data_IF_699132235283
#
_entry.id   IF_699132235283
#
_cell.length_a   1.000
_cell.length_b   1.000
_cell.length_c   1.000
_cell.angle_alpha   90.00
_cell.angle_beta   90.00
_cell.angle_gamma   90.00
#
_symmetry.space_group_name_H-M   'P 1'
#
loop_
_entity.id
_entity.type
_entity.pdbx_description
1 polymer ?
#
# COMPACT_ATOMS: atom_id res chain seq x y z
N UNK A 1 3.33 36.13 -35.08
CA UNK A 1 4.26 34.71 -35.32
C UNK A 1 3.73 33.90 -34.53
N UNK A 2 2.69 33.26 -35.77
CA UNK A 2 1.86 31.60 -35.34
C UNK A 2 2.36 31.11 -36.63
N UNK A 3 2.88 29.74 -36.71
CA UNK A 3 3.15 28.94 -37.98
C UNK A 3 3.58 27.85 -37.37
N UNK A 4 2.59 27.02 -37.68
CA UNK A 4 2.65 25.54 -38.41
C UNK A 4 3.06 24.62 -37.28
N UNK A 5 1.91 23.99 -36.72
CA UNK A 5 2.24 22.43 -36.44
C UNK A 5 1.70 21.92 -37.11
N UNK A 6 3.00 20.92 -37.82
CA UNK A 6 3.01 20.03 -38.66
C UNK A 6 2.51 18.61 -37.51
N UNK A 7 1.21 18.51 -38.28
CA UNK A 7 0.83 16.84 -37.70
C UNK A 7 1.84 15.89 -38.10
N UNK A 8 2.42 15.24 -37.62
CA UNK A 8 3.25 13.65 -37.59
C UNK A 8 2.09 12.64 -38.17
N UNK A 9 2.08 12.09 -39.21
CA UNK A 9 1.49 10.54 -39.72
C UNK A 9 1.86 9.67 -38.92
N UNK A 10 1.01 9.26 -38.30
CA UNK A 10 1.14 8.47 -37.20
C UNK A 10 1.04 7.17 -38.13
N UNK A 11 1.85 6.31 -38.77
CA UNK A 11 2.00 5.23 -39.50
C UNK A 11 1.31 4.07 -38.62
N UNK A 12 0.27 3.15 -38.77
CA UNK A 12 0.41 1.91 -38.41
C UNK A 12 1.31 1.01 -38.52
N UNK A 13 1.67 0.61 -37.49
CA UNK A 13 2.52 -0.69 -37.71
C UNK A 13 1.91 -1.74 -37.51
N UNK A 14 1.31 -1.98 -38.65
CA UNK A 14 0.49 -3.28 -39.50
C UNK A 14 1.71 -4.08 -40.01
N UNK A 15 1.95 -5.07 -39.28
CA UNK A 15 2.72 -6.27 -39.60
C UNK A 15 3.31 -6.81 -38.46
N UNK A 16 2.37 -7.80 -37.81
CA UNK A 16 3.05 -8.83 -37.14
C UNK A 16 1.44 -9.31 -36.04
N UNK A 17 0.51 -9.64 -36.95
CA UNK A 17 -0.37 -10.38 -36.63
C UNK A 17 -0.51 -11.57 -37.59
N UNK A 18 0.59 -12.77 -36.87
CA UNK A 18 0.09 -13.71 -37.78
C UNK A 18 -0.48 -15.02 -36.41
N UNK A 19 -1.79 -15.10 -36.84
CA UNK A 19 -2.36 -15.81 -35.79
C UNK A 19 -1.36 -17.40 -36.37
N UNK A 20 -1.51 -17.72 -34.95
CA UNK A 20 -0.39 -18.82 -34.79
C UNK A 20 -1.60 -20.30 -35.00
N UNK A 21 -2.00 -20.39 -35.80
CA UNK A 21 -2.51 -21.71 -36.28
C UNK A 21 -1.66 -22.90 -35.62
N UNK A 22 -2.30 -23.62 -34.62
CA UNK A 22 -1.24 -24.51 -34.68
C UNK A 22 -1.66 -25.91 -35.23
N UNK A 23 -1.27 -25.45 -37.17
CA UNK A 23 -1.22 -27.23 -37.55
C UNK A 23 -0.39 -27.74 -36.94
N UNK A 24 -0.34 -29.07 -36.45
CA UNK A 24 0.46 -29.70 -36.20
C UNK A 24 1.28 -30.62 -37.36
N UNK A 25 2.23 -30.11 -38.07
CA UNK A 25 3.23 -30.51 -39.17
C UNK A 25 3.24 -31.66 -38.56
N UNK A 26 2.99 -33.27 -39.05
CA UNK A 26 3.58 -34.20 -39.23
C UNK A 26 5.02 -34.28 -39.77
N UNK A 27 6.33 -34.71 -38.93
CA UNK A 27 7.45 -34.84 -39.87
C UNK A 27 7.18 -36.20 -39.93
N UNK A 28 6.76 -36.46 -41.99
CA UNK A 28 6.95 -37.07 -42.67
C UNK A 28 8.17 -37.29 -43.17
N UNK A 29 9.27 -37.82 -42.59
CA UNK A 29 10.19 -38.07 -43.84
C UNK A 29 10.26 -39.40 -44.11
N UNK A 30 10.10 -39.31 -45.78
CA UNK A 30 10.48 -39.96 -46.83
C UNK A 30 11.61 -41.73 -46.10
N UNK A 31 11.43 -42.65 -46.25
CA UNK A 31 12.76 -43.59 -46.72
C UNK A 31 11.63 -44.77 -47.25
N UNK A 32 11.27 -44.67 -48.69
CA UNK A 32 11.52 -45.87 -49.42
C UNK A 32 11.59 -47.00 -48.84
N UNK A 33 11.05 -48.25 -48.55
CA UNK A 33 11.45 -49.60 -49.00
C UNK A 33 10.39 -50.35 -49.18
N UNK A 34 9.67 -50.82 -50.38
CA UNK A 34 8.74 -52.01 -50.64
C UNK A 34 8.78 -53.03 -49.83
N UNK A 35 7.38 -53.15 -48.83
CA UNK A 35 6.83 -54.37 -49.06
C UNK A 35 5.23 -54.62 -48.92
N UNK A 36 5.16 -56.02 -49.75
CA UNK A 36 3.83 -56.10 -49.87
C UNK A 36 3.21 -56.79 -48.58
N UNK A 37 1.83 -56.48 -48.56
CA UNK A 37 0.12 -56.99 -48.38
C UNK A 37 0.61 -56.96 -46.39
N UNK A 38 -0.39 -56.54 -45.89
CA UNK A 38 -1.85 -57.00 -45.26
C UNK A 38 -2.76 -56.18 -44.91
N UNK A 39 -3.61 -56.68 -44.88
CA UNK A 39 -5.23 -56.13 -44.36
C UNK A 39 -5.48 -56.10 -43.27
N UNK A 40 -5.59 -54.78 -42.65
CA UNK A 40 -5.90 -54.66 -40.81
C UNK A 40 -6.60 -53.27 -40.80
N UNK A 41 -7.51 -53.48 -40.34
CA UNK A 41 -8.09 -52.75 -40.26
C UNK A 41 -7.91 -52.13 -38.56
N UNK A 42 -7.27 -51.33 -38.19
CA UNK A 42 -7.32 -51.01 -37.08
C UNK A 42 -7.90 -49.65 -36.54
N UNK A 43 -8.79 -49.00 -36.08
CA UNK A 43 -9.15 -48.01 -35.39
C UNK A 43 -7.97 -47.03 -35.12
N UNK A 44 -7.70 -45.85 -36.21
CA UNK A 44 -6.87 -44.72 -35.53
C UNK A 44 -7.62 -44.22 -34.23
N UNK A 45 -7.21 -44.55 -33.13
CA UNK A 45 -7.24 -43.66 -31.99
C UNK A 45 -7.10 -42.29 -31.69
N UNK A 46 -8.20 -41.46 -32.13
CA UNK A 46 -7.75 -40.27 -32.14
C UNK A 46 -7.58 -40.06 -30.86
N UNK A 47 -6.02 -39.30 -30.70
CA UNK A 47 -5.66 -38.67 -29.51
C UNK A 47 -6.73 -37.33 -29.36
N UNK A 48 -7.87 -37.63 -28.70
CA UNK A 48 -8.32 -36.21 -28.44
C UNK A 48 -7.41 -35.73 -27.35
N UNK A 49 -6.98 -34.24 -27.66
CA UNK A 49 -6.10 -33.30 -26.54
C UNK A 49 -7.06 -33.71 -25.48
N UNK A 50 -6.20 -33.27 -24.07
CA UNK A 50 -7.70 -33.26 -23.11
C UNK A 50 -8.46 -31.68 -23.27
N UNK A 51 -9.65 -32.13 -23.62
CA UNK A 51 -10.75 -30.45 -23.39
C UNK A 51 -10.23 -30.21 -21.77
N UNK A 52 -9.46 -29.37 -21.73
CA UNK A 52 -9.51 -28.36 -20.41
C UNK A 52 -10.72 -28.14 -19.88
N UNK A 53 -11.76 -29.43 -19.46
CA UNK A 53 -12.71 -28.68 -18.55
C UNK A 53 -12.82 -27.46 -18.27
N UNK A 54 -14.37 -26.66 -17.99
CA UNK A 54 -14.29 -25.81 -17.77
C UNK A 54 -14.14 -25.75 -16.15
N UNK A 55 -12.81 -24.83 -16.41
CA UNK A 55 -12.02 -24.29 -15.04
C UNK A 55 -12.91 -24.63 -13.56
N UNK A 56 -13.26 -25.17 -13.30
CA UNK A 56 -14.06 -25.54 -12.09
C UNK A 56 -13.89 -24.83 -10.67
N UNK A 57 -14.57 -23.84 -9.89
CA UNK A 57 -14.18 -22.96 -9.14
C UNK A 57 -13.01 -23.49 -8.45
N UNK A 58 -11.93 -23.14 -8.80
CA UNK A 58 -11.11 -23.67 -7.67
C UNK A 58 -10.62 -22.96 -6.13
N UNK A 59 -11.49 -23.23 -5.24
CA UNK A 59 -11.43 -22.87 -4.04
C UNK A 59 -10.30 -21.71 -3.73
N UNK A 60 -10.76 -20.39 -3.61
CA UNK A 60 -9.77 -19.52 -3.64
C UNK A 60 -9.94 -18.90 -2.05
N UNK A 61 -8.72 -18.40 -0.82
CA UNK A 61 -9.20 -17.98 0.01
C UNK A 61 -9.14 -16.49 -0.22
N UNK A 62 -9.37 -15.54 0.25
CA UNK A 62 -9.42 -14.18 0.39
C UNK A 62 -8.42 -13.96 1.07
N UNK A 63 -7.11 -12.94 0.24
CA UNK A 63 -6.45 -12.63 1.67
C UNK A 63 -6.58 -11.38 2.49
N UNK A 64 -7.70 -10.97 2.65
CA UNK A 64 -8.23 -10.37 3.19
C UNK A 64 -7.25 -8.96 3.60
N UNK A 65 -6.53 -8.15 2.46
CA UNK A 65 -6.10 -7.27 2.35
C UNK A 65 -6.61 -6.34 1.57
N UNK A 66 -7.23 -5.50 2.11
CA UNK A 66 -7.55 -4.34 2.22
C UNK A 66 -6.85 -3.10 0.91
N UNK A 67 -7.43 -3.06 -0.23
CA UNK A 67 -7.11 -2.27 -1.60
C UNK A 67 -7.54 -1.11 -1.64
N UNK A 68 -7.48 0.25 -1.37
CA UNK A 68 -7.99 1.27 -1.25
C UNK A 68 -7.64 1.82 -3.38
N UNK A 69 -8.56 2.55 -3.80
CA UNK A 69 -8.84 2.77 -4.75
C UNK A 69 -8.05 4.10 -5.45
N UNK A 70 -6.79 3.94 -4.79
CA UNK A 70 -5.66 5.43 -4.43
C UNK A 70 -4.59 4.79 -5.73
N UNK A 71 -4.03 5.86 -5.79
CA UNK A 71 -3.14 5.99 -6.50
C UNK A 71 -1.48 5.41 -6.30
N UNK A 72 -1.52 5.18 -4.81
CA UNK A 72 0.19 4.34 -4.35
C UNK A 72 -0.24 3.03 -4.53
N UNK A 73 -1.90 2.38 -3.50
CA UNK A 73 -2.18 1.12 -4.10
C UNK A 73 -1.97 0.26 -5.56
N UNK A 74 -2.85 1.80 -6.57
CA UNK A 74 -2.35 0.80 -7.59
C UNK A 74 -1.22 0.32 -8.34
N UNK A 75 -0.05 0.49 -7.56
CA UNK A 75 1.16 0.55 -7.72
C UNK A 75 1.30 -1.39 -7.12
N UNK A 76 0.63 -1.25 -5.85
CA UNK A 76 0.58 -2.60 -5.26
C UNK A 76 -0.22 -3.50 -6.09
N UNK A 77 -1.25 -3.11 -6.79
CA UNK A 77 -2.16 -4.47 -7.38
C UNK A 77 -1.39 -4.53 -8.51
N UNK A 78 -0.80 -3.50 -9.26
CA UNK A 78 0.25 -3.61 -10.91
C UNK A 78 1.04 -4.80 -10.39
N UNK A 79 1.67 -4.78 -9.90
CA UNK A 79 2.85 -5.94 -8.78
C UNK A 79 1.93 -7.24 -8.80
N UNK A 80 0.80 -7.22 -8.33
CA UNK A 80 0.05 -9.14 -8.44
C UNK A 80 -0.52 -8.82 -9.63
N UNK A 81 -0.52 -7.98 -10.46
CA UNK A 81 -1.12 -8.27 -11.84
C UNK A 81 -2.55 -8.06 -12.19
N UNK A 82 -3.83 -6.77 -11.29
CA UNK A 82 -4.39 -6.22 -11.05
C UNK A 82 -4.94 -5.12 -11.97
N UNK A 83 -4.08 -4.53 -12.33
CA UNK A 83 -4.19 -3.21 -13.13
C UNK A 83 -4.39 -3.42 -14.35
N UNK A 84 -5.43 -3.29 -15.57
CA UNK A 84 -5.18 -3.65 -16.78
C UNK A 84 -6.02 -1.83 -17.62
N UNK A 85 -5.17 -2.13 -18.84
CA UNK A 85 -5.35 -0.79 -19.56
C UNK A 85 -6.22 -1.41 -20.68
N UNK A 86 -7.84 -0.85 -20.90
CA UNK A 86 -8.37 -1.17 -21.74
C UNK A 86 -8.16 -0.20 -23.17
N UNK A 87 -7.63 -0.95 -24.43
CA UNK A 87 -7.59 -0.63 -25.93
C UNK A 87 -8.44 -1.14 -26.84
N UNK A 88 -8.49 -0.68 -27.96
CA UNK A 88 -9.73 -0.97 -28.95
C UNK A 88 -9.71 -2.33 -29.14
N UNK A 89 -8.35 -3.05 -29.04
CA UNK A 89 -7.95 -4.44 -29.82
C UNK A 89 -7.67 -5.13 -28.27
N UNK A 90 -8.30 -5.26 -27.11
CA UNK A 90 -8.02 -5.99 -25.71
C UNK A 90 -7.51 -4.96 -24.36
N UNK A 91 -7.17 -5.97 -23.22
CA UNK A 91 -6.91 -5.65 -22.41
C UNK A 91 -5.17 -5.89 -22.02
N UNK A 92 -4.51 -4.83 -22.10
CA UNK A 92 -3.14 -4.65 -21.27
C UNK A 92 -2.78 -4.72 -20.42
N UNK A 93 -1.80 -5.20 -19.80
CA UNK A 93 -1.58 -5.47 -18.37
C UNK A 93 -0.41 -3.68 -17.75
N UNK A 94 -0.60 -3.33 -17.22
CA UNK A 94 -0.09 -2.36 -16.68
C UNK A 94 1.40 -2.29 -15.57
N UNK A 95 2.43 -2.41 -15.89
CA UNK A 95 3.51 -2.10 -15.04
C UNK A 95 3.85 -1.34 -14.03
N UNK A 96 3.56 -2.12 -13.14
CA UNK A 96 3.96 -0.80 -11.57
C UNK A 96 5.12 -0.06 -11.68
N UNK A 97 5.97 -0.24 -12.18
CA UNK A 97 6.60 0.96 -12.42
C UNK A 97 5.86 2.43 -12.79
N UNK A 98 5.65 2.31 -14.29
CA UNK A 98 4.90 3.39 -14.75
C UNK A 98 3.79 4.31 -13.52
N UNK A 99 3.34 3.35 -12.85
CA UNK A 99 2.48 3.65 -11.31
C UNK A 99 3.29 4.50 -10.78
N UNK A 100 4.30 3.37 -10.40
CA UNK A 100 5.51 4.33 -9.16
C UNK A 100 6.08 4.94 -9.51
N UNK A 101 6.20 5.52 -11.04
CA UNK A 101 7.20 6.77 -11.64
C UNK A 101 5.78 8.24 -11.21
N UNK A 102 4.77 7.85 -11.44
CA UNK A 102 3.60 8.83 -11.28
C UNK A 102 3.35 9.04 -9.66
N UNK A 103 3.97 8.16 -8.95
CA UNK A 103 3.77 8.42 -7.98
C UNK A 103 4.72 9.57 -7.05
N UNK A 104 5.92 9.45 -7.52
CA UNK A 104 6.85 10.29 -7.47
C UNK A 104 6.22 12.05 -7.09
N UNK A 105 6.19 12.55 -9.04
CA UNK A 105 5.21 14.10 -8.48
C UNK A 105 4.36 14.20 -7.94
N UNK A 106 3.35 13.14 -7.29
CA UNK A 106 1.95 13.49 -6.78
C UNK A 106 3.18 13.38 -4.89
N UNK A 107 3.77 12.32 -4.45
CA UNK A 107 4.59 12.75 -3.09
C UNK A 107 5.01 14.14 -3.18
N UNK A 108 5.88 14.45 -4.29
CA UNK A 108 6.52 16.24 -4.33
C UNK A 108 5.65 17.08 -4.15
N UNK A 109 4.47 16.76 -5.15
CA UNK A 109 3.68 18.09 -4.87
C UNK A 109 2.68 18.16 -3.39
N UNK A 110 2.53 16.90 -2.45
CA UNK A 110 2.44 16.92 -0.87
C UNK A 110 3.04 17.13 -0.17
N UNK A 111 4.09 16.68 -0.55
CA UNK A 111 5.37 17.35 0.48
C UNK A 111 5.68 19.40 -0.25
N UNK A 112 5.62 19.55 -1.20
CA UNK A 112 5.58 20.85 -1.37
C UNK A 112 4.25 21.94 -0.37
N UNK A 113 3.10 21.20 -0.88
CA UNK A 113 2.20 21.72 -0.11
C UNK A 113 2.34 22.05 1.46
N UNK A 114 3.35 20.71 1.85
CA UNK A 114 3.02 20.88 3.45
C UNK A 114 3.90 21.84 4.11
N UNK A 115 5.24 21.71 2.92
CA UNK A 115 6.32 22.70 3.35
C UNK A 115 5.62 24.44 3.07
N UNK A 116 4.89 24.65 2.10
CA UNK A 116 4.40 26.06 2.44
C UNK A 116 3.35 26.21 3.16
N UNK A 117 2.72 25.22 3.63
CA UNK A 117 1.77 25.10 5.08
C UNK A 117 2.84 25.64 6.55
N UNK A 118 3.54 24.80 6.02
CA UNK A 118 4.00 25.08 7.50
C UNK A 118 5.34 26.82 7.57
N UNK A 119 5.72 27.30 6.37
CA UNK A 119 6.39 28.39 5.89
C UNK A 119 5.60 29.22 6.24
N UNK A 120 4.45 28.64 5.63
CA UNK A 120 3.49 29.95 5.82
C UNK A 120 3.08 30.18 7.22
N UNK A 121 2.82 29.39 8.11
CA UNK A 121 2.64 29.64 9.84
C UNK A 121 3.34 31.21 10.63
N UNK A 122 2.76 31.49 11.38
CA UNK A 122 3.71 32.24 12.43
C UNK A 122 4.25 31.94 13.52
N UNK A 123 5.54 31.28 13.18
CA UNK A 123 5.90 29.97 13.88
C UNK A 123 6.73 30.16 15.38
N UNK A 124 6.57 31.85 15.65
CA UNK A 124 6.63 32.65 16.55
C UNK A 124 5.61 32.78 17.80
N UNK A 125 4.55 32.41 17.26
CA UNK A 125 3.22 32.61 18.21
C UNK A 125 3.25 31.54 18.95
N UNK A 126 2.58 32.30 20.23
CA UNK A 126 2.51 30.71 21.87
C UNK A 126 1.52 30.20 21.60
N UNK A 127 1.55 28.94 22.19
CA UNK A 127 0.18 27.93 21.82
C UNK A 127 -1.21 28.80 22.83
N UNK A 128 0.20 29.45 23.82
CA UNK A 128 -1.39 29.95 24.65
C UNK A 128 -2.22 30.99 24.22
N UNK A 129 -1.84 31.60 23.12
CA UNK A 129 -2.21 33.32 22.64
C UNK A 129 -1.69 34.12 23.44
N UNK A 130 -1.45 35.38 22.82
CA UNK A 130 -1.10 36.84 23.79
C UNK A 130 -2.21 37.62 24.31
N UNK A 131 -3.35 36.92 24.37
CA UNK A 131 -4.55 37.67 24.60
C UNK A 131 -4.98 37.28 26.58
N UNK A 132 -5.37 38.38 27.23
CA UNK A 132 -6.16 38.44 28.57
C UNK A 132 -7.28 37.46 28.01
N UNK A 133 -7.42 35.83 28.27
CA UNK A 133 -8.24 35.15 28.27
C UNK A 133 -9.09 35.59 29.85
N UNK A 134 -10.37 35.33 29.54
CA UNK A 134 -11.04 35.29 30.67
C UNK A 134 -10.76 34.00 31.39
N UNK A 135 -10.66 33.78 32.53
CA UNK A 135 -10.63 32.68 33.46
C UNK A 135 -11.19 31.63 33.09
N UNK A 136 -12.42 31.68 32.83
CA UNK A 136 -13.21 30.28 32.57
C UNK A 136 -13.08 29.91 31.24
N UNK A 137 -12.57 30.41 29.86
CA UNK A 137 -12.20 30.13 29.14
C UNK A 137 -10.97 29.51 28.64
N UNK A 138 -9.91 29.81 30.12
CA UNK A 138 -8.40 29.12 29.78
C UNK A 138 -8.08 27.90 29.52
N UNK A 139 -9.56 27.07 29.84
CA UNK A 139 -9.03 25.46 29.81
C UNK A 139 -9.91 24.64 28.63
N UNK A 140 -10.95 25.58 28.13
CA UNK A 140 -11.73 25.23 26.97
C UNK A 140 -10.77 25.09 25.55
N UNK A 141 -10.44 26.26 25.18
CA UNK A 141 -9.62 26.52 24.06
C UNK A 141 -8.27 25.17 23.99
N UNK A 142 -7.71 25.16 24.64
CA UNK A 142 -6.38 23.70 25.08
C UNK A 142 -7.77 22.59 24.74
N UNK A 143 -8.48 22.25 25.60
CA UNK A 143 -9.36 20.85 25.45
C UNK A 143 -10.01 20.80 24.13
N UNK A 144 -10.41 22.04 23.77
CA UNK A 144 -10.61 21.73 22.00
C UNK A 144 -9.65 21.64 20.94
N UNK A 145 -8.43 22.48 21.39
CA UNK A 145 -7.48 22.33 20.63
C UNK A 145 -6.90 20.48 20.51
N UNK A 146 -6.98 20.41 21.71
CA UNK A 146 -6.63 18.54 22.03
C UNK A 146 -7.46 17.69 20.82
N UNK A 147 -8.84 18.00 21.56
CA UNK A 147 -10.13 16.94 20.98
C UNK A 147 -9.49 17.04 19.65
N UNK A 148 -9.48 18.32 19.17
CA UNK A 148 -9.38 18.15 17.87
C UNK A 148 -8.21 17.74 16.73
N UNK A 149 -7.22 17.60 17.56
CA UNK A 149 -5.66 16.79 17.12
C UNK A 149 -6.39 15.54 16.84
N UNK A 150 -7.03 14.73 18.37
CA UNK A 150 -7.52 13.45 18.41
C UNK A 150 -8.29 13.06 17.19
N UNK A 151 -9.55 13.96 16.72
CA UNK A 151 -10.20 13.83 15.68
C UNK A 151 -9.75 13.65 14.36
N UNK A 152 -8.56 14.42 14.17
CA UNK A 152 -7.78 14.02 12.82
C UNK A 152 -6.90 13.08 13.27
N UNK A 153 -6.25 12.41 13.93
CA UNK A 153 -5.81 11.50 14.24
C UNK A 153 -6.46 10.24 13.88
N UNK A 154 -7.82 10.19 14.50
CA UNK A 154 -8.64 9.27 14.01
C UNK A 154 -8.92 9.01 12.40
N UNK A 155 -9.50 10.51 11.46
CA UNK A 155 -9.76 10.32 10.70
C UNK A 155 -8.54 9.76 9.85
N UNK A 156 -7.67 9.75 10.04
CA UNK A 156 -5.71 9.47 9.30
C UNK A 156 -5.64 8.11 9.55
N UNK A 157 -6.10 7.68 10.56
CA UNK A 157 -5.66 6.25 11.12
C UNK A 157 -6.02 5.21 9.94
N UNK A 158 -7.59 4.96 9.60
CA UNK A 158 -7.50 3.87 8.69
C UNK A 158 -6.66 4.01 7.50
N UNK A 159 -6.25 5.50 6.95
CA UNK A 159 -5.38 5.02 5.90
C UNK A 159 -3.68 5.23 6.12
N UNK A 160 -3.68 5.54 7.30
CA UNK A 160 -2.49 4.77 7.69
C UNK A 160 -1.97 3.37 8.18
N UNK A 161 -3.24 3.29 8.58
CA UNK A 161 -3.26 1.43 9.26
C UNK A 161 -3.71 0.63 7.22
N UNK A 162 -4.06 0.73 7.01
CA UNK A 162 -3.90 0.30 5.10
C UNK A 162 -2.60 0.35 4.89
N UNK A 163 -2.26 1.43 4.51
CA UNK A 163 -0.87 1.91 3.67
C UNK A 163 0.32 0.86 4.38
N UNK A 164 0.55 0.93 6.17
CA UNK A 164 1.15 -0.14 6.63
C UNK A 164 0.76 -1.71 6.49
N UNK A 165 -0.18 -2.09 6.94
CA UNK A 165 -0.87 -3.44 6.37
C UNK A 165 -0.07 -3.89 5.09
N UNK A 166 -0.71 -3.41 4.05
CA UNK A 166 0.21 -3.38 2.46
C UNK A 166 1.54 -3.34 2.34
N UNK A 167 2.23 -2.25 3.24
CA UNK A 167 3.89 -2.10 2.59
C UNK A 167 4.21 -3.23 3.55
N UNK A 168 4.05 -3.94 4.71
CA UNK A 168 4.22 -5.16 5.30
C UNK A 168 3.90 -6.41 4.66
N UNK A 169 2.30 -6.53 3.88
CA UNK A 169 2.08 -7.79 2.92
C UNK A 169 2.98 -7.93 1.99
N UNK A 170 3.41 -6.55 1.45
CA UNK A 170 4.46 -6.61 0.07
C UNK A 170 5.87 -6.77 0.44
N UNK A 171 6.68 -6.66 1.96
CA UNK A 171 7.47 -6.67 2.70
C UNK A 171 7.65 -8.16 2.89
N UNK A 172 6.64 -8.81 2.75
CA UNK A 172 6.44 -10.03 3.55
C UNK A 172 6.60 -11.24 2.22
N UNK A 173 7.79 -12.15 2.26
CA UNK A 173 8.65 -12.44 1.25
C UNK A 173 7.41 -14.16 0.70
N UNK A 174 6.52 -14.09 1.28
CA UNK A 174 5.58 -15.68 1.84
C UNK A 174 4.36 -15.33 1.10
N UNK A 175 4.10 -13.92 0.82
CA UNK A 175 2.70 -13.24 -0.13
C UNK A 175 3.47 -13.26 -1.68
N UNK A 176 4.80 -12.96 -2.18
CA UNK A 176 4.81 -13.16 -3.26
C UNK A 176 5.11 -14.75 -3.97
N UNK A 177 5.12 -15.76 -3.10
CA UNK A 177 4.83 -17.02 -3.31
C UNK A 177 3.40 -17.58 -3.56
N UNK A 178 2.79 -17.26 -2.81
CA UNK A 178 1.50 -17.56 -2.31
C UNK A 178 0.36 -16.97 -3.14
N UNK A 179 0.65 -15.62 -3.79
CA UNK A 179 0.01 -15.28 -4.52
C UNK A 179 0.15 -15.47 -6.26
N UNK A 180 -1.03 -15.68 -6.85
CA UNK A 180 -0.90 -15.90 -8.51
C UNK A 180 -0.50 -14.34 -9.22
N UNK A 181 0.41 -14.14 -9.53
CA UNK A 181 0.96 -13.24 -10.29
C UNK A 181 1.51 -13.73 -11.48
N UNK A 182 1.11 -12.34 -13.09
CA UNK A 182 2.11 -12.37 -14.22
C UNK A 182 3.17 -12.87 -14.07
N UNK A 183 3.21 -13.54 -14.95
CA UNK A 183 4.82 -14.27 -15.11
C UNK A 183 5.04 -14.03 -16.97
N UNK A 184 5.19 -12.72 -17.43
CA UNK A 184 5.90 -12.77 -18.61
C UNK A 184 6.44 -14.08 -19.03
N UNK A 185 6.74 -14.34 -20.35
CA UNK A 185 7.37 -15.20 -21.02
C UNK A 185 9.02 -14.87 -20.86
N UNK A 186 9.78 -15.76 -20.79
CA UNK A 186 11.15 -15.45 -20.40
C UNK A 186 11.96 -14.74 -21.49
N UNK A 187 11.60 -15.04 -23.06
CA UNK A 187 11.60 -14.12 -24.11
C UNK A 187 11.67 -13.06 -24.07
N UNK A 188 10.78 -12.39 -23.59
CA UNK A 188 10.89 -11.28 -23.46
C UNK A 188 11.76 -10.36 -22.92
N UNK A 189 12.21 -9.14 -24.39
CA UNK A 189 13.65 -8.56 -24.01
C UNK A 189 13.49 -7.79 -22.57
N UNK A 190 12.00 -7.32 -22.07
CA UNK A 190 11.72 -6.92 -20.57
C UNK A 190 11.42 -7.53 -19.48
N UNK A 191 11.16 -9.08 -19.60
CA UNK A 191 10.99 -9.78 -18.57
C UNK A 191 11.67 -9.72 -17.25
N UNK A 192 12.74 -9.03 -16.77
CA UNK A 192 13.43 -9.02 -16.07
C UNK A 192 12.75 -7.56 -15.31
N UNK A 193 12.29 -6.75 -15.68
CA UNK A 193 11.21 -5.48 -15.35
C UNK A 193 10.23 -6.39 -14.40
N UNK A 194 9.76 -7.64 -15.20
CA UNK A 194 8.47 -8.51 -14.02
C UNK A 194 8.79 -9.04 -13.20
N UNK A 195 10.36 -9.01 -12.86
CA UNK A 195 11.18 -10.10 -11.83
C UNK A 195 10.63 -9.40 -10.49
N UNK A 196 10.33 -10.82 -9.44
CA UNK A 196 10.35 -10.29 -7.95
C UNK A 196 10.44 -8.96 -7.18
N UNK A 197 12.00 -8.50 -7.58
CA UNK A 197 12.56 -7.81 -6.79
C UNK A 197 12.10 -6.59 -7.21
N UNK A 198 11.94 -5.98 -8.25
CA UNK A 198 11.62 -4.90 -9.25
C UNK A 198 10.47 -4.91 -8.90
N UNK A 199 9.70 -5.88 -9.02
CA UNK A 199 7.85 -5.45 -8.55
C UNK A 199 7.80 -5.18 -6.84
N UNK A 200 8.48 -5.78 -6.01
CA UNK A 200 8.61 -5.26 -4.36
C UNK A 200 9.06 -4.16 -4.32
N UNK A 201 10.62 -3.77 -4.57
CA UNK A 201 10.66 -2.31 -5.18
C UNK A 201 9.71 -1.40 -5.07
N UNK A 202 9.43 -1.70 -6.58
CA UNK A 202 7.91 -0.58 -6.59
C UNK A 202 6.75 -0.34 -5.89
N UNK A 203 6.46 -1.69 -5.10
CA UNK A 203 5.20 -1.52 -4.31
C UNK A 203 5.71 -1.21 -3.17
N UNK A 204 6.98 -1.06 -2.26
CA UNK A 204 7.09 -0.83 -0.90
C UNK A 204 7.54 0.80 -1.28
N UNK A 205 7.95 0.55 -2.15
CA UNK A 205 7.93 2.41 -2.52
C UNK A 205 6.92 3.40 -2.36
N UNK A 206 5.85 2.83 -3.30
CA UNK A 206 5.19 3.43 -3.23
C UNK A 206 4.15 3.52 -1.68
N UNK A 207 4.21 2.35 -1.33
CA UNK A 207 3.45 2.50 0.21
C UNK A 207 4.55 2.78 0.92
N UNK A 208 5.72 3.22 0.86
CA UNK A 208 6.52 3.90 1.88
C UNK A 208 6.67 4.92 1.98
N UNK A 209 6.56 5.78 0.79
CA UNK A 209 5.75 7.17 -0.05
C UNK A 209 4.24 7.33 0.34
N UNK A 210 3.19 6.96 0.34
CA UNK A 210 2.16 7.14 1.65
C UNK A 210 2.12 6.91 2.60
N UNK A 211 3.04 5.91 3.74
CA UNK A 211 2.82 6.26 4.72
C UNK A 211 3.52 7.66 5.33
N UNK A 212 4.86 8.07 4.74
CA UNK A 212 5.75 9.19 4.43
C UNK A 212 4.63 10.06 4.89
N UNK A 213 3.59 10.50 3.99
CA UNK A 213 2.89 11.77 4.04
C UNK A 213 2.07 11.54 4.90
N UNK A 214 1.27 10.08 5.03
CA UNK A 214 0.55 10.22 6.44
C UNK A 214 0.91 10.32 7.76
N UNK A 215 2.48 10.06 7.86
CA UNK A 215 3.33 10.02 9.43
C UNK A 215 3.34 11.80 9.10
N UNK A 216 3.74 12.33 8.37
CA UNK A 216 3.75 14.14 8.06
C UNK A 216 2.76 14.52 8.62
N UNK A 217 2.01 14.72 7.37
CA UNK A 217 0.37 15.19 8.15
C UNK A 217 -0.21 14.94 9.45
N UNK A 218 0.25 13.84 10.10
CA UNK A 218 -0.37 13.51 11.16
C UNK A 218 0.82 14.35 12.30
N UNK A 219 2.32 14.56 12.13
CA UNK A 219 2.99 15.33 12.87
C UNK A 219 2.43 16.88 12.84
N UNK A 220 2.23 17.52 11.32
CA UNK A 220 1.65 18.81 10.59
C UNK A 220 0.56 19.20 11.67
N UNK A 221 -0.16 18.50 11.65
CA UNK A 221 -1.96 18.25 12.33
C UNK A 221 -1.69 19.03 13.75
N UNK A 222 -0.73 18.89 14.64
CA UNK A 222 -0.30 19.23 15.95
C UNK A 222 -0.19 20.64 15.95
N UNK A 223 0.95 20.61 15.35
CA UNK A 223 0.72 22.53 15.20
C UNK A 223 0.18 23.14 14.70
N UNK A 224 -0.60 22.79 13.37
CA UNK A 224 -1.43 23.24 12.73
C UNK A 224 -3.18 23.92 13.62
N UNK A 225 -3.09 22.83 14.25
CA UNK A 225 -4.26 22.87 15.37
C UNK A 225 -3.99 23.34 16.38
N UNK A 226 -2.86 23.40 16.75
CA UNK A 226 -2.40 24.62 18.18
C UNK A 226 -2.03 25.78 17.90
N UNK A 227 -1.27 26.21 16.74
CA UNK A 227 -1.22 27.39 15.88
C UNK A 227 -2.40 28.47 15.76
N UNK A 228 -3.83 28.03 15.32
CA UNK A 228 -5.09 28.41 15.13
C UNK A 228 -5.75 29.26 16.30
N UNK A 229 -6.01 30.43 16.10
CA UNK A 229 -6.55 31.23 17.09
C UNK A 229 -8.09 31.19 17.51
N UNK A 230 -9.19 30.61 16.07
CA UNK A 230 -10.21 30.16 16.16
C UNK A 230 -10.22 28.71 15.55
N UNK A 231 -11.85 28.50 15.37
CA UNK A 231 -12.25 27.44 15.11
C UNK A 231 -12.66 27.30 14.02
N UNK A 232 -12.95 28.28 13.46
CA UNK A 232 -12.97 28.14 12.05
C UNK A 232 -11.60 28.38 10.81
N UNK A 233 -10.81 28.81 11.67
CA UNK A 233 -9.16 28.32 11.17
C UNK A 233 -8.90 26.78 11.12
N UNK A 234 -8.95 26.18 12.18
CA UNK A 234 -8.71 25.14 12.84
C UNK A 234 -9.29 23.80 11.81
N UNK A 235 -10.71 24.03 11.83
CA UNK A 235 -11.42 23.42 10.49
C UNK A 235 -11.05 23.77 9.03
N UNK A 236 -10.73 25.16 9.13
CA UNK A 236 -9.96 25.01 7.24
C UNK A 236 -8.81 24.37 7.29
N UNK A 237 -7.81 24.65 8.20
CA UNK A 237 -7.12 23.90 7.81
C UNK A 237 -6.93 22.70 7.97
N UNK A 238 -7.26 21.56 8.98
CA UNK A 238 -8.10 20.56 8.94
C UNK A 238 -8.57 19.87 7.57
N UNK A 239 -9.66 20.56 7.00
CA UNK A 239 -10.08 20.26 5.42
C UNK A 239 -8.77 20.70 4.45
N UNK A 240 -7.87 21.46 4.49
CA UNK A 240 -6.99 21.10 3.62
C UNK A 240 -5.93 20.17 3.93
N UNK A 241 -5.66 19.84 5.53
CA UNK A 241 -4.47 18.63 5.65
C UNK A 241 -5.35 17.48 4.87
N UNK A 242 -6.46 17.01 4.95
CA UNK A 242 -7.23 16.20 4.57
C UNK A 242 -7.41 15.66 3.30
N UNK A 243 -7.50 17.19 2.53
CA UNK A 243 -7.79 16.95 0.68
C UNK A 243 -6.03 16.80 0.67
N UNK A 244 -4.92 17.15 1.31
CA UNK A 244 -3.54 16.75 0.95
C UNK A 244 -3.13 15.37 0.84
N UNK A 245 -4.13 14.59 1.94
CA UNK A 245 -3.79 13.15 2.02
C UNK A 245 -4.48 12.74 0.71
N UNK A 246 -6.21 12.95 0.02
CA UNK A 246 -6.86 12.68 -0.42
C UNK A 246 -6.56 12.56 -1.84
N UNK A 247 -5.31 13.44 -2.12
CA UNK A 247 -5.23 13.98 -3.52
C UNK A 247 -4.77 12.71 -4.17
N UNK A 248 -4.21 11.33 -3.36
CA UNK A 248 -3.98 10.26 -4.00
C UNK A 248 -5.02 9.58 -5.23
N UNK A 249 -6.13 9.35 -4.55
CA UNK A 249 -7.33 9.13 -4.36
C UNK A 249 -8.02 9.85 -5.94
N UNK A 250 -7.72 11.19 -5.81
CA UNK A 250 -7.94 12.32 -7.05
C UNK A 250 -6.98 11.88 -8.08
N UNK A 251 -5.68 11.89 -7.94
CA UNK A 251 -4.91 11.59 -9.12
C UNK A 251 -5.07 10.22 -9.95
N UNK A 252 -6.04 9.26 -8.81
CA UNK A 252 -6.25 8.13 -9.45
C UNK A 252 -7.58 8.14 -10.42
N UNK A 253 -8.56 8.63 -9.80
CA UNK A 253 -9.74 8.77 -10.58
C UNK A 253 -9.39 9.53 -12.19
N UNK A 254 -8.44 10.45 -12.07
CA UNK A 254 -7.90 11.45 -13.36
C UNK A 254 -6.89 10.07 -14.21
N UNK A 255 -6.16 9.63 -13.87
CA UNK A 255 -5.61 8.46 -14.22
C UNK A 255 -6.23 7.39 -14.79
N UNK A 256 -7.13 6.96 -13.83
CA UNK A 256 -8.26 5.84 -14.81
C UNK A 256 -9.32 6.29 -16.03
N UNK A 257 -9.35 8.03 -15.88
CA UNK A 257 -10.09 8.33 -17.25
C UNK A 257 -9.54 8.94 -18.17
N UNK A 258 -8.16 9.38 -18.06
CA UNK A 258 -7.11 9.76 -19.18
C UNK A 258 -6.93 8.36 -19.80
N UNK A 259 -6.49 7.19 -19.52
CA UNK A 259 -6.00 6.36 -20.11
C UNK A 259 -6.70 5.32 -19.74
N UNK A 260 -7.75 5.73 -19.83
CA UNK A 260 -9.34 3.59 -19.48
C UNK A 260 -8.14 2.79 -18.81
N UNK A 261 -7.81 3.21 -17.60
CA UNK A 261 -7.03 1.90 -16.70
C UNK A 261 -8.58 1.66 -16.00
N UNK A 262 -8.76 0.28 -15.89
CA UNK A 262 -9.76 -0.43 -14.86
C UNK A 262 -8.90 -1.50 -14.14
N UNK A 263 -9.43 -2.04 -12.84
CA UNK A 263 -9.15 -3.08 -12.12
C UNK A 263 -9.61 -4.23 -13.05
N UNK A 264 -9.19 -5.58 -12.93
CA UNK A 264 -9.93 -6.36 -13.22
C UNK A 264 -10.77 -6.88 -12.03
N UNK A 265 -12.19 -7.52 -12.74
CA UNK A 265 -12.96 -7.96 -11.75
C UNK A 265 -12.61 -9.28 -11.28
N UNK A 266 -12.52 -9.33 -9.64
CA UNK A 266 -12.22 -10.17 -9.21
C UNK A 266 -10.66 -10.24 -8.62
N UNK A 267 -9.86 -9.39 -8.70
CA UNK A 267 -8.52 -8.86 -8.05
C UNK A 267 -8.67 -7.75 -7.19
N UNK A 268 -9.91 -7.31 -6.88
CA UNK A 268 -9.56 -6.20 -5.83
C UNK A 268 -9.98 -7.34 -4.66
N UNK A 269 -10.14 -8.23 -4.94
CA UNK A 269 -10.16 -9.09 -3.48
C UNK A 269 -8.88 -10.13 -3.95
N UNK A 270 -7.24 -10.13 -3.51
CA UNK A 270 -5.60 -10.67 -3.73
C UNK A 270 -6.65 -12.16 -3.24
N UNK A 271 -6.92 -12.97 -4.45
CA UNK A 271 -7.08 -15.06 -4.17
C UNK A 271 -6.00 -14.74 -3.95
N UNK A 272 -5.87 -16.09 -2.68
CA UNK A 272 -4.43 -17.34 -2.44
C UNK A 272 -4.79 -18.05 -3.16
N UNK A 273 -4.20 -18.95 -3.72
CA UNK A 273 -3.94 -20.48 -4.46
C UNK A 273 -4.42 -21.17 -3.01
N UNK A 274 -5.32 -22.56 -3.43
CA UNK A 274 -4.93 -23.55 -2.10
C UNK A 274 -4.02 -24.08 -2.12
N UNK A 275 -3.32 -24.15 -1.36
CA UNK A 275 -2.11 -25.25 -1.33
C UNK A 275 -1.95 -26.83 -1.99
N UNK A 276 -2.80 -27.25 -2.37
CA UNK A 276 -2.99 -28.19 -3.83
C UNK A 276 -2.60 -27.80 -5.04
N UNK A 277 -2.68 -26.83 -5.37
CA UNK A 277 -2.77 -25.68 -6.42
C UNK A 277 -0.95 -25.42 -6.53
N UNK A 278 -0.72 -24.46 -5.05
CA UNK A 278 0.42 -24.50 -4.89
C UNK A 278 1.55 -25.38 -5.15
N UNK A 279 1.26 -26.77 -4.65
CA UNK A 279 1.95 -28.00 -4.98
C UNK A 279 1.93 -28.55 -6.02
N UNK A 280 0.78 -28.67 -7.22
CA UNK A 280 0.83 -29.27 -8.37
C UNK A 280 1.80 -27.41 -9.07
N UNK A 281 1.60 -26.54 -8.53
CA UNK A 281 2.63 -25.52 -9.65
C UNK A 281 3.91 -25.66 -9.32
N UNK A 282 4.20 -25.59 -7.85
CA UNK A 282 5.80 -26.08 -7.68
C UNK A 282 6.35 -27.65 -8.00
N UNK A 283 5.43 -28.24 -8.70
CA UNK A 283 5.84 -29.67 -9.00
C UNK A 283 5.77 -29.69 -10.46
N UNK A 284 5.21 -28.87 -11.41
CA UNK A 284 4.95 -28.77 -13.08
C UNK A 284 5.47 -27.78 -13.34
N UNK A 285 6.38 -26.58 -12.86
CA UNK A 285 7.60 -25.93 -12.58
C UNK A 285 8.82 -25.90 -12.05
N UNK A 286 8.86 -27.02 -11.26
CA UNK A 286 10.18 -27.01 -10.51
C UNK A 286 11.46 -27.48 -10.95
N UNK A 287 11.26 -27.31 -12.63
CA UNK A 287 12.74 -27.22 -12.90
C UNK A 287 12.54 -25.81 -13.67
N UNK A 288 11.71 -24.97 -13.58
CA UNK A 288 12.05 -23.79 -14.28
C UNK A 288 12.39 -22.85 -13.41
N UNK A 289 11.77 -23.05 -12.18
CA UNK A 289 11.44 -22.09 -10.99
C UNK A 289 12.79 -21.94 -10.03
N UNK A 290 13.38 -23.14 -10.35
CA UNK A 290 14.55 -23.23 -9.51
C UNK A 290 15.99 -21.81 -9.77
N UNK A 291 16.05 -21.23 -10.88
CA UNK A 291 16.35 -20.17 -11.49
C UNK A 291 16.19 -18.77 -10.72
N UNK A 292 15.22 -18.51 -10.35
CA UNK A 292 14.66 -17.32 -9.49
C UNK A 292 15.45 -17.26 -8.72
N UNK A 293 16.22 -16.13 -8.05
CA UNK A 293 17.26 -15.84 -7.03
C UNK A 293 16.45 -16.21 -5.51
N UNK A 294 15.67 -16.72 -5.03
CA UNK A 294 14.63 -16.56 -3.46
C UNK A 294 14.75 -17.61 -3.24
N UNK A 295 15.34 -19.08 -3.65
CA UNK A 295 15.39 -20.59 -3.31
C UNK A 295 16.56 -20.09 -2.36
N UNK A 296 17.20 -19.37 -1.95
CA UNK A 296 18.43 -19.01 -0.92
C UNK A 296 18.27 -18.58 0.33
N UNK A 297 16.43 -18.01 0.15
CA UNK A 297 15.98 -17.81 1.36
C UNK A 297 14.79 -19.30 2.09
N UNK A 298 16.43 -20.47 2.24
CA UNK A 298 15.41 -21.38 3.19
C UNK A 298 14.76 -21.04 3.81
N UNK A 299 14.98 -20.17 5.05
CA UNK A 299 14.73 -19.52 6.47
C UNK A 299 13.61 -19.29 6.07
N UNK A 300 13.21 -18.82 5.39
CA UNK A 300 12.00 -18.34 5.09
C UNK A 300 10.58 -19.34 4.76
N UNK A 301 11.41 -20.29 3.96
CA UNK A 301 10.35 -21.84 4.12
C UNK A 301 10.20 -22.31 4.91
N UNK A 302 10.73 -22.20 6.21
CA UNK A 302 10.46 -22.83 7.21
C UNK A 302 9.83 -22.25 8.66
N UNK A 303 9.77 -20.76 8.44
CA UNK A 303 9.12 -20.23 9.40
C UNK A 303 7.41 -20.38 8.90
N UNK A 304 6.73 -21.27 8.84
CA UNK A 304 5.52 -21.63 8.89
C UNK A 304 4.40 -20.44 9.39
N UNK A 305 4.84 -19.64 10.23
CA UNK A 305 4.57 -18.73 11.16
C UNK A 305 4.27 -17.55 10.27
N UNK A 306 4.94 -17.64 9.20
CA UNK A 306 4.85 -16.14 7.94
C UNK A 306 4.30 -16.35 7.09
N UNK A 307 3.55 -17.20 7.14
CA UNK A 307 3.21 -18.23 5.86
C UNK A 307 1.99 -17.21 6.46
N UNK A 308 0.45 -16.45 5.01
CA UNK A 308 -0.78 -15.64 6.03
C UNK A 308 -1.59 -16.35 5.50
N UNK A 309 -1.98 -18.05 5.19
CA UNK A 309 -2.85 -18.42 5.93
C UNK A 309 -2.51 -19.46 6.71
N UNK A 310 -1.61 -19.60 7.88
CA UNK A 310 -0.93 -19.92 9.22
C UNK A 310 -0.41 -19.21 9.91
N UNK A 311 -1.29 -17.80 10.04
CA UNK A 311 -0.89 -16.90 10.80
C UNK A 311 -0.42 -15.51 10.85
N UNK A 312 0.62 -15.38 9.45
CA UNK A 312 1.17 -14.50 9.00
C UNK A 312 0.35 -13.21 9.02
N UNK A 313 -1.06 -12.84 8.68
CA UNK A 313 -1.67 -11.88 8.97
C UNK A 313 -2.12 -11.11 10.26
N UNK A 314 -1.98 -11.85 11.29
CA UNK A 314 -1.90 -11.52 12.45
C UNK A 314 -0.82 -11.14 13.42
N UNK A 315 0.49 -11.90 12.71
CA UNK A 315 2.19 -11.40 13.02
C UNK A 315 1.89 -9.86 12.10
N UNK A 316 1.56 -9.74 11.19
CA UNK A 316 1.32 -8.21 10.38
C UNK A 316 0.42 -7.15 10.63
N UNK A 317 -0.60 -7.85 11.43
CA UNK A 317 -1.84 -6.79 12.41
C UNK A 317 -1.02 -6.57 13.83
N UNK A 318 -0.43 -7.74 14.54
CA UNK A 318 0.49 -7.23 15.53
C UNK A 318 1.73 -6.22 15.53
N UNK A 319 2.40 -6.14 14.47
CA UNK A 319 3.54 -5.47 13.53
C UNK A 319 3.35 -4.00 13.79
N UNK A 320 1.80 -4.31 12.89
CA UNK A 320 1.13 -2.69 12.56
C UNK A 320 0.80 -2.01 13.88
N UNK A 321 -0.13 -2.41 14.72
CA UNK A 321 -0.47 -1.99 16.37
C UNK A 321 0.78 -1.84 16.64
N UNK A 322 2.01 -2.11 16.45
CA UNK A 322 3.03 -1.89 17.20
C UNK A 322 3.55 -0.10 16.91
N UNK A 323 3.56 -0.48 15.48
CA UNK A 323 4.05 0.85 14.41
C UNK A 323 3.70 2.27 15.23
N UNK A 324 1.44 1.90 14.89
CA UNK A 324 0.96 2.53 15.26
C UNK A 324 0.77 3.14 16.57
N UNK A 325 0.98 2.46 18.05
CA UNK A 325 0.73 2.68 19.13
C UNK A 325 2.29 3.63 19.52
N UNK A 326 3.53 2.85 19.02
CA UNK A 326 4.76 4.00 19.02
C UNK A 326 4.76 5.39 18.29
N UNK A 327 3.78 5.88 16.58
CA UNK A 327 3.55 6.62 16.49
C UNK A 327 2.37 7.82 17.38
N UNK A 328 1.77 7.13 18.10
CA UNK A 328 1.10 7.85 18.95
C UNK A 328 1.12 8.60 20.28
N UNK A 329 1.76 7.72 20.67
CA UNK A 329 2.79 7.50 22.12
C UNK A 329 3.53 8.74 21.70
N UNK A 330 4.38 9.14 20.62
CA UNK A 330 5.56 9.95 20.15
C UNK A 330 4.77 10.93 20.08
N UNK A 331 3.23 11.38 19.16
CA UNK A 331 2.81 12.83 18.96
C UNK A 331 2.10 13.22 20.22
N UNK A 332 2.10 12.61 21.20
CA UNK A 332 1.24 12.66 22.46
C UNK A 332 2.72 13.47 23.16
N UNK A 333 3.75 12.74 23.21
CA UNK A 333 4.89 12.99 23.83
C UNK A 333 5.40 15.00 22.82
N UNK A 334 5.23 14.75 21.95
CA UNK A 334 5.61 15.90 20.93
C UNK A 334 4.46 17.21 21.24
N UNK A 335 2.95 16.93 21.53
CA UNK A 335 2.06 18.04 21.89
C UNK A 335 2.39 18.29 23.40
N UNK A 336 2.80 17.37 24.54
CA UNK A 336 2.35 17.89 25.86
C UNK A 336 4.26 18.53 25.68
N UNK A 337 4.74 18.10 25.24
CA UNK A 337 6.11 19.23 24.89
C UNK A 337 6.00 20.56 24.88
N UNK A 338 5.05 20.85 23.42
CA UNK A 338 4.93 21.84 23.00
C UNK A 338 4.25 22.71 24.10
N UNK A 339 3.32 22.22 24.85
CA UNK A 339 2.21 22.95 25.65
C UNK A 339 2.87 23.35 26.60
N UNK A 340 4.35 22.46 26.98
CA UNK A 340 4.96 22.57 28.18
C UNK A 340 5.68 23.80 28.14
N UNK A 341 6.34 24.02 26.67
CA UNK A 341 7.07 24.94 26.21
C UNK A 341 6.67 26.34 25.63
N UNK A 342 5.67 26.10 25.22
CA UNK A 342 4.97 27.25 24.76
C UNK A 342 5.15 27.66 23.26
N UNK A 343 5.81 26.60 22.25
CA UNK A 343 6.37 26.53 21.10
C UNK A 343 6.14 24.96 20.22
N UNK A 344 5.37 25.95 19.10
CA UNK A 344 4.79 25.07 18.34
C UNK A 344 6.06 23.97 17.56
N UNK A 345 5.37 22.55 17.21
CA UNK A 345 6.33 21.52 16.75
C UNK A 345 7.07 21.69 15.54
N UNK A 346 6.06 22.44 14.76
CA UNK A 346 6.57 22.76 13.46
C UNK A 346 7.93 23.84 13.41
N UNK A 347 8.04 24.54 14.56
CA UNK A 347 8.99 25.76 14.50
C UNK A 347 10.45 24.94 14.58
N UNK A 348 10.44 23.75 15.40
CA UNK A 348 11.64 23.05 16.11
C UNK A 348 11.97 22.21 14.78
N UNK A 349 11.08 21.64 13.85
CA UNK A 349 11.31 20.85 13.17
C UNK A 349 11.76 21.46 11.83
N UNK A 350 11.03 22.83 11.74
CA UNK A 350 11.84 23.83 10.37
C UNK A 350 13.04 24.22 11.26
N UNK A 351 13.58 25.05 12.22
CA UNK A 351 14.70 24.69 12.73
C UNK A 351 15.83 23.43 12.42
N UNK A 352 15.36 22.52 12.55
CA UNK A 352 16.09 21.34 12.56
C UNK A 352 16.35 21.05 11.28
N UNK A 353 15.47 21.45 10.68
CA UNK A 353 15.74 21.09 8.69
C UNK A 353 16.73 22.60 8.22
N UNK A 354 16.99 23.60 8.75
CA UNK A 354 17.49 24.91 8.95
C UNK A 354 19.14 24.45 9.27
N UNK A 355 19.40 23.85 10.05
CA UNK A 355 20.59 23.53 10.66
C UNK A 355 21.32 22.64 9.80
N UNK A 356 20.27 21.02 9.43
CA UNK A 356 20.86 20.37 8.74
C UNK A 356 21.13 20.57 7.50
N UNK A 357 20.57 21.91 6.78
CA UNK A 357 20.99 22.56 5.33
C UNK A 357 22.12 23.12 5.80
N UNK A 358 22.90 23.72 6.71
CA UNK A 358 24.04 24.71 7.20
C UNK A 358 25.06 23.59 7.09
N UNK A 359 24.83 22.25 7.38
CA UNK A 359 26.36 21.72 7.94
C UNK A 359 26.53 20.53 6.18
N UNK A 360 28.00 20.65 6.35
CA UNK A 360 28.53 20.44 5.47
C UNK A 360 29.11 18.97 5.66
N UNK A 361 27.86 18.18 5.85
CA UNK A 361 27.81 16.87 6.29
C UNK A 361 26.77 15.94 4.65
N UNK A 362 27.16 14.80 4.40
CA UNK A 362 26.04 13.82 3.58
C UNK A 362 24.37 14.00 3.73
N UNK A 363 24.24 14.15 4.85
CA UNK A 363 23.07 14.29 5.26
C UNK A 363 22.42 16.27 5.17
N UNK A 364 23.29 16.96 5.35
CA UNK A 364 22.98 18.35 5.09
C UNK A 364 23.00 18.13 3.54
N UNK A 365 23.90 17.66 2.40
CA UNK A 365 23.96 18.23 1.12
C UNK A 365 22.16 17.00 0.56
N UNK A 366 21.91 15.46 1.19
CA UNK A 366 21.32 15.62 1.00
C UNK A 366 19.55 16.26 1.37
N UNK A 367 19.71 16.35 2.55
CA UNK A 367 18.64 17.40 2.96
C UNK A 367 18.10 18.65 1.84
N UNK A 368 19.38 19.49 1.27
CA UNK A 368 19.11 20.86 -0.04
C UNK A 368 18.90 19.73 -0.66
N UNK A 369 19.14 18.73 -1.44
CA UNK A 369 19.03 18.17 -2.47
C UNK A 369 17.25 18.09 -2.52
N UNK A 370 16.87 17.04 -1.54
CA UNK A 370 15.69 16.97 -1.47
C UNK A 370 14.40 18.41 -1.55
N UNK A 371 15.00 18.94 -0.60
CA UNK A 371 14.41 20.53 -0.19
C UNK A 371 14.12 20.88 -1.88
N UNK A 372 15.39 20.99 -2.70
CA UNK A 372 15.39 21.70 -4.16
C UNK A 372 14.31 21.00 -4.56
N UNK A 373 14.07 19.47 -4.51
CA UNK A 373 13.14 18.79 -5.38
C UNK A 373 11.68 19.25 -5.20
N UNK A 374 11.49 19.14 -3.64
CA UNK A 374 10.17 19.36 -2.94
C UNK A 374 10.17 20.68 -4.00
N UNK A 375 10.79 21.94 -3.72
CA UNK A 375 10.25 23.23 -4.06
C UNK A 375 9.88 23.50 -5.51
N UNK A 376 10.15 22.31 -6.64
CA UNK A 376 10.43 22.05 -8.00
C UNK A 376 11.43 23.49 -8.04
N UNK A 377 12.21 23.36 -7.72
CA UNK A 377 13.86 23.89 -8.03
C UNK A 377 12.92 25.83 -7.60
N UNK A 378 11.78 26.11 -7.06
CA UNK A 378 11.83 27.31 -7.02
C UNK A 378 12.41 27.51 -5.00
N UNK A 379 13.65 28.35 -5.19
CA UNK A 379 14.70 28.37 -4.05
C UNK A 379 14.59 28.29 -2.75
N UNK A 380 14.14 26.87 -2.36
CA UNK A 380 13.74 27.52 -0.83
C UNK A 380 14.28 27.94 0.46
N UNK A 381 15.59 27.44 0.01
CA UNK A 381 16.52 27.71 0.68
C UNK A 381 16.53 29.66 1.20
N UNK A 382 15.80 30.26 0.47
CA UNK A 382 15.92 31.65 0.27
C UNK A 382 14.71 31.79 1.54
N UNK A 383 13.62 31.52 1.24
CA UNK A 383 12.70 31.62 2.18
C UNK A 383 12.76 30.89 3.49
N UNK A 384 13.18 29.65 3.43
CA UNK A 384 13.96 29.26 4.73
C UNK A 384 15.09 29.88 5.61
N UNK A 385 16.20 30.44 4.86
CA UNK A 385 16.99 30.80 5.96
C UNK A 385 16.54 32.87 6.29
N UNK A 386 15.52 33.17 5.10
CA UNK A 386 14.90 34.77 5.75
C UNK A 386 13.70 33.95 6.95
N UNK A 387 13.38 33.14 6.96
CA UNK A 387 12.48 32.71 8.30
C UNK A 387 12.78 32.43 9.28
N UNK A 388 14.57 31.51 8.85
CA UNK A 388 14.72 30.58 10.21
C UNK A 388 16.26 31.13 10.79
N UNK A 389 16.89 31.98 9.80
CA UNK A 389 18.60 32.38 10.11
C UNK A 389 18.44 33.24 10.79
N UNK A 390 18.90 33.62 12.47
CA UNK A 390 19.18 34.41 13.44
C UNK A 390 19.98 35.80 12.67
N UNK A 391 20.73 35.48 11.92
CA UNK A 391 21.50 36.49 11.40
C UNK A 391 21.14 37.34 10.42
N UNK A 392 19.76 37.36 9.63
CA UNK A 392 18.93 37.95 8.75
C UNK A 392 17.04 37.85 9.39
N UNK A 393 17.46 38.34 10.72
CA UNK A 393 15.84 38.31 11.69
C UNK A 393 14.97 37.21 12.06
N UNK A 394 15.52 35.90 11.35
CA UNK A 394 15.03 34.59 11.38
C UNK A 394 14.67 33.91 12.89
N UNK A 395 13.81 33.04 13.34
CA UNK A 395 13.62 32.88 14.68
C UNK A 395 14.13 32.02 15.54
N UNK A 396 15.18 31.43 14.98
CA UNK A 396 15.80 30.07 15.26
C UNK A 396 16.50 30.33 16.31
N UNK A 397 16.68 29.75 17.37
CA UNK A 397 17.07 29.65 19.01
C UNK A 397 17.10 28.57 19.87
N UNK A 398 18.50 28.41 20.45
CA UNK A 398 18.11 27.51 21.34
C UNK A 398 16.76 26.94 22.17
N UNK A 399 15.79 27.88 22.01
CA UNK A 399 14.41 27.14 22.49
C UNK A 399 13.63 26.71 21.53
N UNK A 400 14.18 26.76 19.91
CA UNK A 400 13.59 26.03 19.05
C UNK A 400 14.55 24.81 18.73
N UNK A 401 15.46 24.36 19.41
CA UNK A 401 16.35 23.05 19.47
C UNK A 401 14.95 21.83 19.43
N UNK A 402 15.03 20.49 18.59
CA UNK A 402 14.87 19.62 18.13
C UNK A 402 14.68 18.67 19.76
N UNK A 403 13.53 18.00 19.78
CA UNK A 403 13.52 17.69 20.91
C UNK A 403 13.78 16.06 20.94
N UNK A 404 14.55 16.08 21.92
CA UNK A 404 15.47 14.95 22.23
C UNK A 404 14.92 13.37 22.93
N UNK A 405 14.93 12.46 22.54
CA UNK A 405 14.54 11.50 23.26
C UNK A 405 14.78 11.51 24.71
N UNK A 406 15.32 11.94 25.50
CA UNK A 406 15.59 12.74 26.89
C UNK A 406 14.17 13.62 27.65
N UNK A 407 14.49 14.31 26.62
CA UNK A 407 13.34 15.00 27.03
C UNK A 407 11.90 14.45 26.60
N UNK A 408 11.68 13.83 25.64
CA UNK A 408 10.51 12.75 25.78
C UNK A 408 10.19 12.07 27.23
N UNK A 409 11.30 11.77 27.62
CA UNK A 409 11.67 10.67 28.49
C UNK A 409 11.23 11.37 29.78
N UNK A 410 12.09 12.60 29.97
CA UNK A 410 11.60 13.38 31.09
C UNK A 410 10.57 13.65 31.64
N UNK A 411 9.60 14.30 30.24
CA UNK A 411 7.97 14.61 30.31
C UNK A 411 7.39 13.20 30.80
N UNK A 412 7.32 12.35 30.17
CA UNK A 412 6.99 10.92 30.65
C UNK A 412 6.99 10.60 32.25
N UNK A 413 7.81 11.19 32.75
CA UNK A 413 8.11 10.75 34.09
C UNK A 413 7.33 11.84 34.68
N UNK A 414 7.10 13.13 33.83
CA UNK A 414 6.49 14.42 35.21
C UNK A 414 5.26 13.98 34.99
N UNK A 415 4.59 13.30 33.66
CA UNK A 415 3.09 13.21 33.57
C UNK A 415 2.71 11.98 33.58
N UNK A 416 3.63 10.81 34.40
CA UNK A 416 3.12 9.38 34.13
C UNK A 416 1.08 8.94 33.83
N UNK A 417 0.31 9.25 35.02
CA UNK A 417 -0.81 9.15 34.67
C UNK A 417 -1.26 9.31 33.36
N UNK A 418 -1.54 10.64 32.95
CA UNK A 418 -1.94 11.40 31.71
C UNK A 418 -1.20 10.21 30.45
N UNK A 419 -0.32 9.53 30.36
CA UNK A 419 0.88 9.15 29.38
C UNK A 419 0.23 7.27 29.70
N UNK A 420 -0.14 6.99 30.98
CA UNK A 420 -0.69 5.61 31.26
C UNK A 420 -1.99 6.34 30.68
N UNK A 421 -3.14 6.95 31.10
CA UNK A 421 -4.36 6.63 30.62
C UNK A 421 -4.27 6.44 29.10
N UNK A 422 -3.51 7.39 27.95
CA UNK A 422 -3.61 7.71 26.91
C UNK A 422 -2.99 5.98 26.19
N UNK A 423 -2.03 5.19 26.97
CA UNK A 423 -1.56 4.06 26.31
C UNK A 423 -2.77 3.53 26.60
N UNK A 424 -3.37 3.06 27.60
CA UNK A 424 -4.21 2.41 27.96
C UNK A 424 -5.62 2.30 27.64
N UNK A 425 -6.08 3.63 26.85
CA UNK A 425 -7.00 4.19 25.82
C UNK A 425 -6.66 3.29 24.39
N UNK A 426 -5.13 3.63 23.83
CA UNK A 426 -4.64 3.06 22.75
C UNK A 426 -4.95 1.34 22.81
N UNK A 427 -4.17 0.70 23.61
CA UNK A 427 -4.33 -0.91 24.18
C UNK A 427 -5.94 -1.30 24.21
N UNK A 428 -6.82 -0.08 24.63
CA UNK A 428 -8.02 -0.45 24.32
C UNK A 428 -8.84 -0.77 23.31
N UNK A 429 -8.74 0.75 22.21
CA UNK A 429 -8.93 0.60 21.33
C UNK A 429 -8.76 -0.64 20.20
N UNK A 430 -7.05 -0.68 20.34
CA UNK A 430 -6.07 -1.43 19.19
C UNK A 430 -6.26 -2.19 19.03
N UNK A 431 -5.68 -3.03 20.31
CA UNK A 431 -5.37 -4.14 20.54
C UNK A 431 -6.57 -4.97 21.55
N UNK A 432 -7.71 -4.62 21.95
CA UNK A 432 -8.52 -5.73 22.14
C UNK A 432 -9.65 -5.87 21.19
N UNK A 433 -9.81 -5.55 19.93
CA UNK A 433 -10.33 -5.90 18.94
C UNK A 433 -9.91 -7.30 18.16
N UNK A 434 -8.08 -6.59 18.15
CA UNK A 434 -7.50 -8.28 17.19
C UNK A 434 -7.02 -9.24 18.79
N UNK A 435 -7.08 -9.17 19.65
CA UNK A 435 -7.42 -10.17 21.17
C UNK A 435 -8.49 -11.29 20.51
N UNK A 436 -9.61 -10.30 20.55
CA UNK A 436 -10.96 -10.76 20.70
C UNK A 436 -11.39 -11.58 19.14
N UNK A 437 -10.75 -11.06 17.82
CA UNK A 437 -10.67 -11.61 16.72
C UNK A 437 -9.96 -13.27 16.90
N UNK A 438 -8.20 -13.23 17.74
CA UNK A 438 -7.61 -14.07 17.88
C UNK A 438 -8.35 -15.09 18.69
N UNK A 439 -8.77 -14.85 19.73
CA UNK A 439 -9.61 -15.82 20.68
C UNK A 439 -10.59 -16.63 20.20
N UNK A 440 -11.57 -15.58 19.18
CA UNK A 440 -12.28 -16.55 18.32
C UNK A 440 -12.45 -17.78 17.64
N UNK A 441 -10.71 -16.82 16.83
CA UNK A 441 -10.27 -18.05 16.02
C UNK A 441 -9.87 -19.42 16.89
N UNK A 442 -9.44 -18.85 17.92
CA UNK A 442 -8.82 -19.82 18.62
C UNK A 442 -9.62 -20.91 19.58
N UNK A 443 -10.87 -20.41 19.55
CA UNK A 443 -12.48 -20.89 20.22
C UNK A 443 -12.98 -22.15 19.00
N UNK A 444 -12.32 -21.72 17.69
CA UNK A 444 -13.31 -22.66 16.42
C UNK A 444 -12.69 -23.71 16.52
N UNK A 445 -11.02 -23.52 16.32
CA UNK A 445 -9.87 -24.60 15.94
C UNK A 445 -10.40 -26.01 17.51
N UNK A 446 -11.00 -25.58 18.31
CA UNK A 446 -11.47 -26.13 19.47
C UNK A 446 -12.31 -27.44 19.68
N UNK A 447 -13.20 -26.82 18.65
CA UNK A 447 -14.45 -27.58 18.47
C UNK A 447 -14.56 -28.67 17.30
N UNK A 448 -13.43 -28.57 16.29
CA UNK A 448 -13.05 -29.70 15.31
C UNK A 448 -11.60 -30.13 14.72
N UNK A 449 -11.07 -30.76 15.83
CA UNK A 449 -10.13 -31.18 16.00
C UNK A 449 -10.16 -32.89 14.76
N UNK A 450 -11.02 -32.72 13.96
CA UNK A 450 -10.85 -33.75 12.97
C UNK A 450 -11.32 -32.97 11.95
N UNK A 451 -11.64 -31.79 11.46
CA UNK A 451 -11.72 -31.08 10.02
C UNK A 451 -10.79 -30.04 10.45
N UNK A 452 -9.95 -30.22 9.47
CA UNK A 452 -8.21 -29.50 9.44
C UNK A 452 -8.62 -27.88 8.98
N UNK A 453 -8.52 -27.28 9.78
CA UNK A 453 -7.87 -25.91 9.44
C UNK A 453 -7.38 -25.85 8.51
N UNK A 454 -8.55 -25.28 7.25
CA UNK A 454 -8.40 -24.13 6.31
C UNK A 454 -10.37 -23.74 6.27
N UNK A 455 -10.32 -22.57 6.42
CA UNK A 455 -10.89 -21.60 5.33
C UNK A 455 -12.72 -22.04 6.12
N UNK A 456 -13.48 -20.98 6.41
CA UNK A 456 -14.74 -21.12 6.56
C UNK A 456 -15.53 -20.66 5.08
N UNK A 457 -15.40 -21.91 4.65
CA UNK A 457 -16.66 -21.76 3.38
C UNK A 457 -17.62 -22.50 3.94
N UNK A 458 -18.90 -22.29 4.73
CA UNK A 458 -20.12 -23.39 4.46
C UNK A 458 -19.79 -24.26 3.31
N UNK A 459 -19.34 -25.28 3.92
CA UNK A 459 -19.62 -26.39 2.58
C UNK A 459 -21.06 -26.92 2.24
N UNK A 460 -21.78 -25.77 1.86
CA UNK A 460 -22.98 -26.18 1.19
C UNK A 460 -22.82 -27.18 0.33
N UNK A 461 -21.68 -28.47 0.67
CA UNK A 461 -21.75 -29.60 -0.54
C UNK A 461 -23.35 -30.52 -0.25
N UNK A 462 -24.02 -30.49 1.09
CA UNK A 462 -25.56 -30.79 1.00
C UNK A 462 -26.19 -29.99 0.27
N UNK A 463 -25.80 -28.39 -0.26
CA UNK A 463 -26.67 -27.83 -0.71
C UNK A 463 -26.58 -27.66 -2.15
N UNK A 464 -25.59 -28.25 -2.52
CA UNK A 464 -25.07 -28.50 -4.01
C UNK A 464 -25.61 -29.70 -4.11
N UNK A 465 -25.72 -30.89 -3.70
CA UNK A 465 -26.08 -32.28 -3.48
C UNK A 465 -27.96 -32.22 -3.43
N UNK A 466 -28.51 -31.17 -2.72
CA UNK A 466 -29.77 -31.26 -3.05
C UNK A 466 -30.49 -30.57 -4.59
N UNK A 467 -29.48 -29.53 -4.92
CA UNK A 467 -29.78 -28.76 -6.34
C UNK A 467 -29.72 -30.28 -7.09
N UNK A 468 -28.47 -30.47 -7.15
CA UNK A 468 -28.41 -31.61 -8.25
C UNK A 468 -29.68 -32.53 -8.31
N UNK A 469 -30.04 -33.39 -6.78
CA UNK A 469 -31.51 -33.79 -6.48
C UNK A 469 -32.55 -33.42 -7.38
N UNK A 470 -32.80 -32.03 -6.82
CA UNK A 470 -33.86 -31.21 -7.12
C UNK A 470 -34.44 -31.02 -8.86
N UNK A 471 -32.80 -31.17 -9.63
CA UNK A 471 -32.50 -31.06 -11.05
C UNK A 471 -32.47 -32.44 -11.73
N UNK A 472 -32.44 -32.90 -10.96
CA UNK A 472 -32.72 -34.49 -11.66
C UNK A 472 -34.26 -34.94 -11.38
N UNK A 473 -34.77 -34.76 -10.00
CA UNK A 473 -36.00 -34.65 -10.52
C UNK A 473 -37.32 -34.23 -10.91
N UNK A 474 -36.39 -32.75 -11.12
CA UNK A 474 -37.42 -31.61 -12.63
C UNK A 474 -37.04 -32.23 -14.13
N UNK A 475 -36.15 -33.13 -14.30
CA UNK A 475 -35.64 -33.52 -15.71
C UNK A 475 -36.65 -34.92 -15.74
N UNK A 476 -36.54 -35.67 -14.50
CA UNK A 476 -37.75 -36.85 -14.72
C UNK A 476 -38.81 -36.68 -14.45
N UNK A 477 -39.65 -35.69 -14.31
CA UNK A 477 -41.06 -35.20 -14.42
C UNK A 477 -41.27 -34.59 -15.73
N UNK A 478 -40.20 -33.78 -16.23
CA UNK A 478 -40.39 -33.41 -17.93
C UNK A 478 -40.05 -34.69 -19.00
N UNK A 479 -39.69 -35.80 -18.31
CA UNK A 479 -39.96 -36.53 -19.19
C UNK A 479 -40.84 -37.91 -19.47
N UNK A 480 -42.09 -37.50 -18.28
CA UNK A 480 -42.89 -38.39 -18.78
C UNK A 480 -44.20 -37.33 -19.53
#
# INVERSE_FOLDING_TARGET
>A
MLNSMQCWPWRPANGYSRECDYRCISNDSERATSREDDNSSNESGQDKCPQFGDAKDVPTMDAHVHIDDDMYDSVTMAAFGGVHLQLPGGTVRVHPMWLCLGCIPLFVAQQASLLYMRLGQELEKPVHGEGEMSDGLKWILPFAKTLMVYMLALMLFPEMLGACRLLLFVLNPTTWIDINRFRPDLSAKWAFLWSTPVLITCAATAESLKLAIGYIVLVDSVSVVLMCDTVQDTLFNSLALTFLIDLDNKLWEVAKSVFGIEYKEGMRELKILSEKEQERRRSSEGSKLKREAWEDWEFFKTCHCLRRAEGGSAVEALLVCAIFMFAYIRQILVMLYSLKTDTLPVARDMCTIWHLTQEDTTLGHLTRGILRVMSLYAHPNGLLNKTCNPDVGGYCSEQFRSITSKDMWQLARERPLFLAANVVGFVFVLLIPQFFQLLLFCEMDGKDKHTRCFGFIPKDEDEEEEVFKVEKEVESLNSK
#
